data_IF_048036309705
#
_entry.id   IF_048036309705
#
_cell.length_a   1.000
_cell.length_b   1.000
_cell.length_c   1.000
_cell.angle_alpha   90.00
_cell.angle_beta   90.00
_cell.angle_gamma   90.00
#
_symmetry.space_group_name_H-M   'P 1'
#
loop_
_entity.id
_entity.type
_entity.pdbx_description
1 polymer ?
#
# COMPACT_ATOMS: atom_id res chain seq x y z
N UNK A 1 7.95 -5.03 -3.99
CA UNK A 1 8.35 -3.73 -4.63
C UNK A 1 8.22 -3.49 -6.23
N UNK A 2 6.95 -3.76 -6.24
CA UNK A 2 6.83 -3.81 -8.31
C UNK A 2 5.71 -3.42 -8.22
N UNK A 3 4.78 -2.05 -7.63
CA UNK A 3 3.87 -1.61 -8.18
C UNK A 3 3.94 -0.32 -8.97
N UNK A 4 4.90 0.04 -8.84
CA UNK A 4 6.13 1.00 -9.69
C UNK A 4 7.06 1.48 -9.63
N UNK A 5 7.30 1.71 -11.16
CA UNK A 5 8.85 0.88 -11.79
C UNK A 5 10.39 1.25 -11.12
N UNK A 6 9.94 2.04 -9.55
CA UNK A 6 11.07 2.37 -8.74
C UNK A 6 10.66 2.27 -7.24
N UNK A 7 11.44 2.27 -6.36
CA UNK A 7 10.92 2.34 -4.76
C UNK A 7 9.98 3.41 -4.65
N UNK A 8 9.01 2.88 -3.95
CA UNK A 8 8.08 4.34 -3.79
C UNK A 8 8.00 4.38 -1.91
N UNK A 9 8.20 5.63 -2.04
CA UNK A 9 8.01 5.62 -0.95
C UNK A 9 6.12 6.18 -0.63
N UNK A 10 5.51 5.51 0.93
CA UNK A 10 4.43 5.41 1.46
C UNK A 10 4.03 5.78 2.21
N UNK A 11 2.97 6.89 2.57
CA UNK A 11 2.45 7.14 3.66
C UNK A 11 1.50 6.07 3.94
N UNK A 12 1.69 6.27 5.40
CA UNK A 12 0.14 5.00 6.26
C UNK A 12 -0.16 5.96 7.40
N UNK A 13 -1.30 6.14 7.64
CA UNK A 13 -1.73 6.61 8.99
C UNK A 13 -2.54 5.40 9.02
N UNK A 14 -3.25 4.87 10.33
CA UNK A 14 -3.88 4.20 11.18
C UNK A 14 -4.65 4.50 12.33
N UNK A 15 -5.63 4.05 12.44
CA UNK A 15 -6.62 3.90 13.44
C UNK A 15 -6.89 2.52 14.04
N UNK A 16 -7.35 2.07 14.95
CA UNK A 16 -7.51 0.69 15.61
C UNK A 16 -7.76 0.73 17.42
N UNK A 17 -8.42 -0.72 17.58
CA UNK A 17 -9.09 -0.98 18.64
C UNK A 17 -8.04 -2.03 19.13
N UNK A 18 -7.99 -2.54 20.29
CA UNK A 18 -7.32 -3.38 20.51
C UNK A 18 -8.20 -4.45 21.84
N UNK A 19 -8.30 -6.09 21.67
CA UNK A 19 -9.13 -6.99 22.63
C UNK A 19 -7.92 -7.78 22.62
N UNK A 20 -7.25 -7.40 24.13
CA UNK A 20 -5.98 -8.33 24.77
C UNK A 20 -5.05 -8.36 23.52
N UNK A 21 -5.43 -10.51 22.91
CA UNK A 21 -4.01 -10.45 22.38
C UNK A 21 -4.97 -9.93 20.55
N UNK A 22 -5.96 -9.49 20.15
CA UNK A 22 -6.08 -9.31 19.16
C UNK A 22 -6.11 -7.40 18.62
N UNK A 23 -6.19 -7.36 17.70
CA UNK A 23 -6.45 -5.74 17.10
C UNK A 23 -7.22 -5.51 16.21
N UNK A 24 -7.69 -4.71 15.56
CA UNK A 24 -8.48 -4.29 14.01
C UNK A 24 -8.18 -2.82 14.19
N UNK A 25 -7.58 -2.92 13.46
CA UNK A 25 -6.80 -1.71 12.48
C UNK A 25 -7.44 -1.26 10.98
N UNK A 26 -7.79 -0.10 10.99
CA UNK A 26 -8.00 0.79 9.67
C UNK A 26 -6.83 1.42 9.04
N UNK A 27 -6.47 1.05 8.36
CA UNK A 27 -5.25 1.63 7.40
C UNK A 27 -5.56 2.31 6.11
N UNK A 28 -4.97 4.11 6.20
CA UNK A 28 -5.03 4.38 5.17
C UNK A 28 -3.79 4.94 4.09
N UNK A 29 -3.60 4.24 3.04
CA UNK A 29 -1.89 4.33 2.29
C UNK A 29 -2.25 5.07 1.27
N UNK A 30 -1.13 6.03 1.19
CA UNK A 30 -1.36 6.80 -0.12
C UNK A 30 0.19 6.92 -0.52
N UNK A 31 0.39 6.61 -2.01
CA UNK A 31 1.70 6.88 -2.39
C UNK A 31 1.84 7.85 -3.37
N UNK A 32 2.53 9.45 -3.24
CA UNK A 32 2.60 10.61 -3.99
C UNK A 32 3.02 9.90 -5.34
N UNK A 33 2.00 10.87 -6.57
CA UNK A 33 2.82 10.52 -7.97
C UNK A 33 4.27 10.61 -8.27
N UNK A 34 4.57 8.68 -8.16
CA UNK A 34 6.12 8.33 -9.62
C UNK A 34 5.90 9.11 -10.80
N UNK A 35 6.93 9.89 -11.14
CA UNK A 35 6.84 9.96 -12.77
C UNK A 35 8.07 8.82 -12.62
N UNK A 36 7.78 8.31 -14.11
CA UNK A 36 8.85 7.66 -14.27
C UNK A 36 9.07 8.40 -16.17
N UNK A 37 9.43 8.71 -16.43
CA UNK A 37 10.35 9.27 -18.17
C UNK A 37 10.83 8.25 -18.98
N UNK A 38 9.68 7.52 -19.86
CA UNK A 38 9.72 6.84 -20.72
C UNK A 38 10.42 7.16 -22.06
N UNK A 39 10.79 6.79 -23.25
CA UNK A 39 11.04 7.55 -24.02
C UNK A 39 10.39 8.47 -25.31
N UNK A 40 8.54 8.39 -24.33
CA UNK A 40 7.85 9.06 -25.42
C UNK A 40 6.50 9.90 -24.86
N UNK A 41 7.30 10.27 -23.61
CA UNK A 41 6.42 11.04 -22.60
C UNK A 41 6.55 10.57 -21.12
N UNK A 42 5.81 11.48 -20.09
CA UNK A 42 6.39 11.03 -18.12
C UNK A 42 4.88 10.15 -18.10
N UNK A 43 4.96 9.16 -17.84
CA UNK A 43 3.87 9.08 -16.93
C UNK A 43 3.61 8.88 -15.51
N UNK A 44 3.17 9.88 -14.76
CA UNK A 44 2.71 9.65 -13.04
C UNK A 44 1.42 8.77 -12.89
N UNK A 45 1.61 7.91 -11.95
CA UNK A 45 1.16 6.84 -11.46
C UNK A 45 0.69 7.74 -9.56
N UNK A 46 -0.44 7.88 -8.75
CA UNK A 46 -0.62 7.58 -7.81
C UNK A 46 -1.86 6.79 -7.12
N UNK A 47 -1.56 5.95 -6.10
CA UNK A 47 -2.45 5.04 -5.25
C UNK A 47 -2.80 5.67 -4.18
N UNK A 48 -3.96 5.30 -4.02
CA UNK A 48 -4.72 5.37 -2.62
C UNK A 48 -5.62 4.50 -2.22
N UNK A 49 -5.24 3.83 -0.90
CA UNK A 49 -5.80 2.10 -0.74
C UNK A 49 -6.45 2.59 0.98
N UNK A 50 -7.47 2.19 1.41
CA UNK A 50 -7.79 1.81 2.71
C UNK A 50 -7.76 0.46 2.99
N UNK A 51 -7.46 -0.17 3.87
CA UNK A 51 -7.21 -1.26 4.23
C UNK A 51 -7.64 -2.06 5.67
N UNK A 52 -8.50 -3.07 5.75
CA UNK A 52 -8.92 -3.65 6.88
C UNK A 52 -7.57 -4.64 7.51
N UNK A 53 -6.85 -4.40 9.03
CA UNK A 53 -6.15 -5.17 8.91
C UNK A 53 -6.09 -5.48 10.84
N UNK A 54 -7.37 -6.90 10.56
CA UNK A 54 -7.02 -8.12 12.18
C UNK A 54 -5.52 -8.21 12.52
N UNK A 55 -5.18 -8.02 14.08
CA UNK A 55 -4.24 -8.59 13.83
C UNK A 55 -4.38 -9.58 15.16
N UNK A 56 -3.32 -10.23 15.22
CA UNK A 56 -2.90 -11.02 16.27
C UNK A 56 -1.47 -10.72 17.47
N UNK A 57 -1.76 -10.32 18.04
CA UNK A 57 -0.08 -10.28 18.82
C UNK A 57 0.06 -11.33 20.21
N UNK A 58 1.86 -11.56 19.82
CA UNK A 58 2.29 -12.11 20.77
C UNK A 58 3.40 -11.27 21.24
N UNK A 59 3.44 -11.14 22.64
CA UNK A 59 4.66 -10.34 22.95
C UNK A 59 5.19 -9.32 21.79
N UNK A 60 6.23 -9.05 21.59
CA UNK A 60 6.30 -7.74 20.44
C UNK A 60 5.94 -8.44 19.19
N UNK A 61 5.76 -9.73 18.96
CA UNK A 61 5.74 -9.95 17.61
C UNK A 61 4.31 -10.02 17.26
N UNK A 62 3.96 -9.45 15.56
CA UNK A 62 2.32 -9.90 15.59
C UNK A 62 2.09 -10.21 13.74
N UNK A 63 0.91 -10.88 13.75
CA UNK A 63 0.20 -11.64 12.60
C UNK A 63 -0.73 -10.99 11.75
N UNK A 64 -0.79 -10.24 10.79
CA UNK A 64 -2.47 -9.96 10.93
C UNK A 64 -2.97 -10.05 9.02
N UNK A 65 -3.92 -10.32 8.64
CA UNK A 65 -4.22 -10.33 7.66
C UNK A 65 -4.66 -8.75 7.25
N UNK A 66 -4.72 -9.01 5.75
CA UNK A 66 -4.88 -7.33 5.14
C UNK A 66 -6.18 -7.84 4.14
N UNK A 67 -6.87 -6.92 4.09
CA UNK A 67 -7.53 -6.66 2.98
C UNK A 67 -7.99 -4.91 2.54
N UNK A 68 -7.85 -4.58 1.22
CA UNK A 68 -7.97 -3.36 0.88
C UNK A 68 -8.48 -2.94 -0.04
N UNK A 69 -8.91 -1.75 -0.28
CA UNK A 69 -10.00 -1.98 -1.85
C UNK A 69 -9.17 0.16 -1.61
N UNK A 70 -8.72 0.36 -3.24
CA UNK A 70 -8.54 1.82 -3.65
C UNK A 70 -8.52 2.13 -5.02
N UNK A 71 -7.89 3.21 -5.13
CA UNK A 71 -8.27 3.58 -6.38
C UNK A 71 -6.69 4.17 -6.82
N UNK A 72 -6.24 3.62 -8.03
CA UNK A 72 -5.16 3.67 -8.91
C UNK A 72 -5.27 4.88 -10.04
N UNK A 73 -4.79 6.16 -9.81
CA UNK A 73 -5.04 6.93 -10.48
C UNK A 73 -3.43 7.32 -11.65
N UNK A 74 -3.63 6.80 -12.73
CA UNK A 74 -2.77 7.31 -13.38
C UNK A 74 -3.01 8.60 -14.34
N UNK A 75 -1.91 9.64 -14.75
CA UNK A 75 -2.47 10.37 -15.68
C UNK A 75 -0.45 10.92 -17.03
N UNK A 76 -0.57 10.30 -18.15
CA UNK A 76 -0.18 10.76 -19.08
C UNK A 76 0.15 12.06 -19.46
N UNK A 77 1.57 12.70 -19.30
CA UNK A 77 1.75 13.64 -19.92
C UNK A 77 2.81 13.57 -21.08
N UNK A 78 2.27 14.93 -22.23
CA UNK A 78 3.36 14.22 -23.64
C UNK A 78 2.42 13.83 -25.17
N UNK A 79 1.46 12.75 -24.23
CA UNK A 79 0.46 12.58 -25.48
C UNK A 79 -0.94 13.23 -25.94
N UNK A 80 -1.14 13.20 -27.07
CA UNK A 80 -2.17 14.61 -27.86
C UNK A 80 -3.57 14.05 -27.18
N UNK A 81 -3.77 13.32 -26.44
CA UNK A 81 -5.15 12.57 -25.55
C UNK A 81 -4.34 12.70 -23.96
N UNK A 82 -4.17 13.49 -23.39
CA UNK A 82 -4.02 13.07 -22.23
C UNK A 82 -5.29 12.64 -21.32
N UNK A 83 -4.87 11.22 -20.87
CA UNK A 83 -6.15 10.56 -20.75
C UNK A 83 -6.07 10.05 -18.94
N UNK A 84 -6.82 10.84 -18.11
CA UNK A 84 -6.31 10.65 -16.77
C UNK A 84 -7.72 9.53 -16.48
N UNK A 85 -7.14 7.97 -16.38
CA UNK A 85 -7.72 7.09 -15.86
C UNK A 85 -8.09 6.70 -14.27
N UNK A 86 -8.92 6.58 -13.75
CA UNK A 86 -8.81 5.44 -12.51
C UNK A 86 -9.43 4.87 -12.61
N UNK A 87 -8.95 3.58 -11.50
CA UNK A 87 -9.07 1.99 -11.63
C UNK A 87 -8.72 1.74 -9.88
N UNK A 88 -10.30 0.83 -9.92
CA UNK A 88 -10.38 0.23 -9.16
C UNK A 88 -9.24 -0.21 -8.24
N UNK A 89 -8.57 -0.96 -7.15
CA UNK A 89 -7.73 -1.28 -6.84
C UNK A 89 -7.93 -2.19 -5.67
N UNK A 90 -7.98 -3.81 -5.63
CA UNK A 90 -8.47 -4.75 -4.62
C UNK A 90 -7.21 -5.32 -3.91
N UNK A 91 -6.78 -5.57 -2.83
CA UNK A 91 -5.99 -6.60 -2.16
C UNK A 91 -5.99 -7.49 -1.12
N UNK A 92 -5.41 -8.58 -0.99
CA UNK A 92 -5.30 -9.11 -0.07
C UNK A 92 -4.31 -9.44 0.56
N UNK A 93 -3.85 -10.08 1.56
CA UNK A 93 -2.56 -10.59 1.88
C UNK A 93 -2.28 -10.71 3.72
N UNK A 94 -1.10 -10.85 3.92
CA UNK A 94 -0.65 -10.91 4.85
C UNK A 94 0.31 -10.19 5.30
N UNK A 95 0.54 -9.84 7.32
CA UNK A 95 1.38 -8.99 7.59
C UNK A 95 2.00 -9.73 8.64
N UNK A 96 3.92 -9.83 8.91
CA UNK A 96 4.03 -10.03 9.94
C UNK A 96 5.02 -8.98 10.65
N UNK A 97 5.24 -8.62 11.91
CA UNK A 97 5.65 -7.46 12.40
C UNK A 97 5.98 -7.52 13.78
N UNK A 98 7.14 -6.32 14.37
CA UNK A 98 7.25 -6.43 15.37
C UNK A 98 6.96 -4.97 16.37
N UNK A 99 6.03 -5.06 17.65
CA UNK A 99 5.52 -3.83 17.91
C UNK A 99 6.62 -3.42 19.37
N UNK A 100 7.42 -2.72 19.57
CA UNK A 100 8.23 -2.28 20.19
C UNK A 100 7.92 -1.27 21.21
N UNK A 101 7.51 -1.92 22.87
CA UNK A 101 6.91 -0.56 23.64
C UNK A 101 8.23 0.31 23.79
N UNK A 102 8.16 1.28 23.94
CA UNK A 102 9.38 2.53 24.06
C UNK A 102 8.20 3.08 25.69
N UNK A 103 7.53 3.90 25.38
CA UNK A 103 7.11 4.07 26.91
C UNK A 103 5.40 3.35 26.66
N UNK A 104 4.69 4.20 28.16
CA UNK A 104 3.14 3.36 28.10
C UNK A 104 2.11 3.65 26.88
N UNK A 105 2.69 4.58 26.58
CA UNK A 105 1.73 5.48 25.13
C UNK A 105 2.24 5.24 24.09
N UNK A 106 3.53 4.84 23.96
CA UNK A 106 3.92 4.88 22.54
C UNK A 106 4.81 3.70 22.34
N UNK A 107 4.60 2.84 21.15
CA UNK A 107 5.32 2.00 20.51
C UNK A 107 5.95 2.22 19.22
N UNK A 108 7.12 1.22 18.62
CA UNK A 108 7.89 1.40 17.54
C UNK A 108 7.28 0.02 16.69
N UNK A 109 6.44 0.28 15.81
CA UNK A 109 6.48 -0.85 14.63
C UNK A 109 7.23 -1.01 13.52
N UNK A 110 7.55 -2.09 13.39
CA UNK A 110 8.48 -2.83 12.26
C UNK A 110 7.70 -3.75 11.40
N UNK A 111 6.73 -3.27 9.88
CA UNK A 111 6.20 -4.25 9.30
C UNK A 111 7.03 -4.87 8.33
N UNK A 112 5.96 -6.32 7.89
CA UNK A 112 6.26 -6.49 6.25
C UNK A 112 4.90 -7.13 5.36
N UNK A 113 4.50 -6.57 5.09
CA UNK A 113 3.54 -6.88 3.90
C UNK A 113 3.71 -7.48 2.88
N UNK A 114 3.19 -8.74 2.37
CA UNK A 114 2.92 -9.57 1.49
C UNK A 114 1.53 -9.91 0.73
N UNK A 115 1.26 -9.01 -0.73
CA UNK A 115 0.26 -8.50 -1.13
C UNK A 115 -0.18 -9.35 -2.03
N UNK A 116 -1.47 -9.56 -2.37
CA UNK A 116 -1.41 -10.39 -3.91
C UNK A 116 -3.01 -9.17 -4.23
N UNK A 117 -3.03 -8.67 -5.23
CA UNK A 117 -3.50 -7.64 -6.28
C UNK A 117 -4.81 -9.01 -6.36
N UNK A 118 -6.09 -8.36 -6.37
CA UNK A 118 -7.29 -9.07 -7.06
C UNK A 118 -8.31 -8.33 -7.71
N UNK A 119 -7.31 -7.05 -8.35
CA UNK A 119 -7.65 -6.50 -9.55
C UNK A 119 -6.71 -6.79 -10.77
N UNK A 120 -6.84 -6.85 -11.85
CA UNK A 120 -5.41 -7.14 -12.75
C UNK A 120 -5.92 -6.14 -13.35
N UNK A 121 -4.93 -4.89 -13.48
CA UNK A 121 -5.20 -3.50 -14.25
C UNK A 121 -4.01 -3.31 -15.64
N UNK A 122 -3.75 -3.53 -16.40
CA UNK A 122 -3.34 -3.30 -17.94
C UNK A 122 -3.08 -2.22 -18.26
N UNK A 123 -1.83 -1.40 -18.37
CA UNK A 123 -1.64 -0.43 -19.37
C UNK A 123 -1.62 -0.35 -20.59
N UNK A 124 -2.16 0.04 -21.44
CA UNK A 124 -2.10 -0.18 -22.79
C UNK A 124 -1.90 1.39 -23.53
N UNK A 125 -0.63 1.53 -24.12
CA UNK A 125 -0.25 2.70 -25.02
C UNK A 125 -0.09 2.30 -26.16
N UNK A 126 -0.29 3.24 -26.89
CA UNK A 126 -0.59 2.52 -28.29
C UNK A 126 -0.47 1.31 -28.97
N UNK A 127 -1.48 0.08 -28.06
CA UNK A 127 -1.70 -0.51 -28.33
C UNK A 127 -0.27 -1.74 -27.69
N UNK A 128 0.20 -1.22 -27.30
CA UNK A 128 1.41 -2.07 -26.74
C UNK A 128 1.53 -2.37 -24.97
N UNK A 129 1.14 -3.26 -24.70
CA UNK A 129 0.94 -3.50 -22.83
C UNK A 129 2.50 -2.79 -22.47
N UNK A 130 2.56 -1.96 -21.71
CA UNK A 130 3.88 -1.08 -20.79
C UNK A 130 3.94 -1.15 -19.68
N UNK A 131 2.52 -2.17 -19.19
CA UNK A 131 2.58 -2.60 -17.81
C UNK A 131 1.17 -3.48 -17.29
N UNK A 132 1.80 -4.13 -16.24
CA UNK A 132 0.71 -5.00 -15.71
C UNK A 132 0.71 -5.31 -14.24
N UNK A 133 -0.01 -5.28 -13.60
CA UNK A 133 -0.10 -5.49 -12.42
C UNK A 133 0.31 -7.00 -12.16
N UNK A 134 1.08 -6.48 -11.04
CA UNK A 134 2.00 -8.25 -10.35
C UNK A 134 1.37 -8.75 -9.58
N UNK A 135 1.77 -10.57 -9.73
CA UNK A 135 0.69 -11.09 -9.22
C UNK A 135 1.30 -10.96 -7.79
N UNK A 136 1.75 -10.67 -7.16
CA UNK A 136 2.51 -10.53 -5.99
C UNK A 136 3.23 -9.24 -5.73
N UNK A 137 2.83 -8.42 -4.53
CA UNK A 137 3.87 -7.56 -4.39
C UNK A 137 4.41 -7.47 -3.07
N UNK A 138 5.39 -7.56 -2.08
CA UNK A 138 6.11 -6.79 -0.77
C UNK A 138 6.22 -5.41 -0.55
N UNK A 139 6.31 -5.08 0.64
CA UNK A 139 6.19 -3.95 1.33
C UNK A 139 6.68 -3.91 2.66
N UNK A 140 7.73 -2.89 2.62
CA UNK A 140 8.29 -2.85 4.63
C UNK A 140 8.10 -1.63 4.70
N UNK A 141 8.22 -1.60 6.08
CA UNK A 141 7.60 -0.38 6.75
C UNK A 141 8.15 -0.55 8.40
N UNK A 142 8.38 1.06 8.67
CA UNK A 142 8.16 1.23 9.84
C UNK A 142 7.74 2.55 10.46
N UNK A 143 6.82 2.49 11.98
CA UNK A 143 5.53 3.47 11.69
C UNK A 143 5.90 3.67 13.74
N UNK A 144 5.61 5.00 13.87
CA UNK A 144 5.27 4.78 15.36
C UNK A 144 3.37 4.77 15.71
N UNK A 145 3.62 4.37 16.66
CA UNK A 145 1.66 3.86 17.25
C UNK A 145 1.61 4.32 18.65
N UNK A 146 0.54 5.58 18.60
CA UNK A 146 -0.09 6.07 19.65
C UNK A 146 -0.94 5.54 20.06
N UNK A 147 -0.75 4.57 21.54
CA UNK A 147 -2.13 4.08 22.07
C UNK A 147 -3.08 5.23 23.17
N UNK A 148 -4.06 5.41 23.10
CA UNK A 148 -4.90 6.07 24.14
C UNK A 148 -5.89 5.20 25.13
N UNK A 149 -5.94 5.10 26.17
CA UNK A 149 -6.52 4.23 27.52
C UNK A 149 -7.98 4.46 27.11
#
# INVERSE_FOLDING_TARGET
VNATPGPAFLGTLAAGAGFGHASLDLEGMASPASTTSASKGDVSASLLVFSAVPCFHVNVAMGCALVGVGQLSGKGEGVSAGRSDATLYANAGARLGAEIPVYSSLSIRVRVDGLVPLTHTRLVLNGAEVWSTPTVAVTGGAGVVLRFP
#
